data_IF_731197604471
#
_entry.id   IF_731197604471
#
_cell.length_a   1.000
_cell.length_b   1.000
_cell.length_c   1.000
_cell.angle_alpha   90.00
_cell.angle_beta   90.00
_cell.angle_gamma   90.00
#
_symmetry.space_group_name_H-M   'P 1'
#
loop_
_entity.id
_entity.type
_entity.pdbx_description
1 polymer ?
#
# COMPACT_ATOMS: atom_id res chain seq x y z
N UNK A 1 3.51 22.86 9.61
CA UNK A 1 2.22 23.01 9.25
C UNK A 1 1.93 24.10 10.17
N UNK A 2 0.84 24.88 9.98
CA UNK A 2 0.45 26.52 10.61
C UNK A 2 -1.05 26.24 10.32
N UNK A 3 -1.39 26.33 11.80
CA UNK A 3 -3.12 26.68 12.00
C UNK A 3 -3.44 27.93 11.49
N UNK A 4 -4.78 27.94 10.78
CA UNK A 4 -5.44 28.68 9.63
C UNK A 4 -6.07 29.44 10.59
N UNK A 5 -6.68 28.75 11.39
CA UNK A 5 -8.17 29.53 12.30
C UNK A 5 -7.64 30.46 13.75
N UNK A 6 -8.50 31.21 13.49
CA UNK A 6 -8.38 32.02 14.86
C UNK A 6 -8.24 31.32 16.35
N UNK A 7 -9.51 30.33 16.36
CA UNK A 7 -9.63 29.77 17.50
C UNK A 7 -10.22 27.99 16.84
N UNK A 8 -9.27 27.14 17.60
CA UNK A 8 -9.22 26.01 17.60
C UNK A 8 -9.92 24.99 18.86
N UNK A 9 -10.55 23.97 18.28
CA UNK A 9 -11.10 22.92 19.24
C UNK A 9 -10.32 21.73 19.78
N UNK A 10 -9.56 22.17 20.74
CA UNK A 10 -8.80 21.63 21.64
C UNK A 10 -9.18 21.16 22.80
N UNK A 11 -8.56 19.51 23.54
CA UNK A 11 -8.87 19.34 24.74
C UNK A 11 -7.28 19.31 25.92
N UNK A 12 -8.16 19.68 26.64
CA UNK A 12 -7.18 19.53 28.05
C UNK A 12 -7.74 19.18 29.24
N UNK A 13 -7.05 18.36 29.91
CA UNK A 13 -7.61 17.35 31.17
C UNK A 13 -9.13 16.75 30.88
N UNK A 14 -9.62 16.56 30.15
CA UNK A 14 -10.92 15.88 29.57
C UNK A 14 -11.73 16.80 29.18
N UNK A 15 -11.83 17.90 29.06
CA UNK A 15 -12.40 19.21 28.78
C UNK A 15 -12.11 19.79 27.20
N UNK A 16 -13.67 19.48 26.94
CA UNK A 16 -13.45 20.53 25.33
C UNK A 16 -13.71 22.04 25.82
N UNK A 17 -12.63 22.36 24.65
CA UNK A 17 -12.36 24.15 24.50
C UNK A 17 -11.78 24.44 23.62
N UNK A 18 -12.20 25.63 23.59
CA UNK A 18 -11.71 26.70 22.35
C UNK A 18 -10.39 27.35 23.05
N UNK A 19 -9.28 27.28 22.04
CA UNK A 19 -7.89 28.05 22.60
C UNK A 19 -7.32 29.01 21.14
N UNK A 20 -6.52 29.82 21.40
CA UNK A 20 -5.60 30.29 20.32
C UNK A 20 -4.75 29.29 20.17
N UNK A 21 -3.93 29.25 18.17
CA UNK A 21 -3.36 27.76 17.79
C UNK A 21 -1.75 27.96 18.92
N UNK A 22 -1.66 29.15 19.19
CA UNK A 22 -0.69 29.45 20.23
C UNK A 22 -0.17 28.85 21.17
N UNK A 23 -1.58 28.52 21.91
CA UNK A 23 -1.70 27.85 23.23
C UNK A 23 -1.91 25.82 23.19
N UNK A 24 -1.58 25.29 21.83
CA UNK A 24 -1.65 24.06 21.29
C UNK A 24 -0.48 23.63 21.64
N UNK A 25 0.11 22.47 21.90
CA UNK A 25 0.97 21.84 22.11
C UNK A 25 1.57 20.85 21.34
N UNK A 26 -0.07 19.72 21.45
CA UNK A 26 0.06 18.22 20.73
C UNK A 26 -0.98 18.69 19.22
N UNK A 27 -0.71 18.21 18.14
CA UNK A 27 -1.44 17.78 17.20
C UNK A 27 -2.09 16.41 16.63
N UNK A 28 -3.27 15.83 16.55
CA UNK A 28 -3.03 14.47 16.11
C UNK A 28 -2.87 14.71 14.20
N UNK A 29 -1.95 13.59 14.16
CA UNK A 29 -1.13 13.65 12.85
C UNK A 29 -2.20 12.88 11.69
N UNK A 30 -2.99 12.21 12.32
CA UNK A 30 -4.13 11.78 11.37
C UNK A 30 -5.55 10.70 12.25
N UNK A 31 -6.85 11.34 11.70
CA UNK A 31 -7.99 10.10 12.14
C UNK A 31 -7.37 9.00 12.36
N UNK A 32 -6.76 8.55 11.23
CA UNK A 32 -6.63 6.98 11.06
C UNK A 32 -6.06 5.86 12.36
N UNK A 33 -5.09 7.35 13.35
CA UNK A 33 -4.35 6.45 14.31
C UNK A 33 -5.49 5.53 15.46
N UNK A 34 -6.76 5.93 14.93
CA UNK A 34 -7.76 5.20 15.94
C UNK A 34 -8.14 3.89 15.44
N UNK A 35 -8.07 3.31 14.69
CA UNK A 35 -8.25 2.13 14.26
C UNK A 35 -7.19 1.30 13.53
N UNK A 36 -7.08 -0.03 13.60
CA UNK A 36 -6.15 -0.74 12.79
C UNK A 36 -5.49 -0.57 11.68
N UNK A 37 -4.46 -1.02 11.24
CA UNK A 37 -4.06 -0.98 9.80
C UNK A 37 -4.93 -1.71 9.13
N UNK A 38 -5.74 -2.76 8.94
CA UNK A 38 -6.15 -3.03 8.39
C UNK A 38 -7.77 -2.46 8.19
N UNK A 39 -8.24 -2.01 9.23
CA UNK A 39 -9.57 -1.01 8.90
C UNK A 39 -9.18 0.46 8.29
N UNK A 40 -7.87 1.09 8.87
CA UNK A 40 -7.32 2.05 7.74
C UNK A 40 -6.70 2.41 6.46
N UNK A 41 -7.10 0.72 5.43
CA UNK A 41 -7.53 0.58 4.76
C UNK A 41 -8.21 1.04 3.43
N UNK A 42 -9.47 0.91 4.52
CA UNK A 42 -10.99 0.78 4.09
C UNK A 42 -11.57 2.30 3.39
N UNK A 43 -11.67 2.73 2.22
CA UNK A 43 -12.01 3.85 1.87
C UNK A 43 -13.70 4.42 2.87
N UNK A 44 -14.07 5.35 3.11
CA UNK A 44 -15.15 5.95 3.44
C UNK A 44 -15.72 4.89 4.81
N UNK A 45 -14.63 4.59 5.58
CA UNK A 45 -15.01 3.73 7.15
C UNK A 45 -16.04 4.02 7.84
N UNK A 46 -16.42 5.54 7.83
CA UNK A 46 -17.41 6.60 8.51
C UNK A 46 -18.49 6.05 8.45
N UNK A 47 -18.82 5.70 6.62
CA UNK A 47 -19.94 5.69 6.46
C UNK A 47 -20.64 3.95 6.54
N UNK A 48 -19.38 2.99 7.05
CA UNK A 48 -19.87 1.79 7.27
C UNK A 48 -20.11 1.36 8.42
N UNK A 49 -20.92 0.33 8.95
CA UNK A 49 -21.04 -0.51 9.93
C UNK A 49 -20.08 -1.32 10.33
N UNK A 50 -20.02 -0.88 11.63
CA UNK A 50 -19.01 -1.90 12.69
C UNK A 50 -18.97 -3.62 12.20
N UNK A 51 -19.55 -4.17 11.96
CA UNK A 51 -19.62 -5.18 12.01
C UNK A 51 -19.10 -5.59 10.23
N UNK A 52 -19.33 -4.78 9.54
CA UNK A 52 -19.44 -4.63 7.95
C UNK A 52 -17.97 -4.79 8.33
N UNK A 53 -17.75 -3.72 8.49
CA UNK A 53 -15.96 -3.17 8.49
C UNK A 53 -15.27 -4.13 9.20
N UNK A 54 -15.43 -4.65 10.56
CA UNK A 54 -14.78 -5.91 10.75
C UNK A 54 -15.30 -6.94 9.36
N UNK A 55 -15.45 -7.84 8.93
CA UNK A 55 -15.54 -8.87 8.20
C UNK A 55 -14.73 -8.37 6.95
N UNK A 56 -14.92 -7.42 6.26
CA UNK A 56 -14.15 -6.29 4.96
C UNK A 56 -12.42 -6.33 5.66
N UNK A 57 -12.12 -5.89 6.81
CA UNK A 57 -10.88 -5.90 6.93
C UNK A 57 -10.19 -7.50 7.25
N UNK A 58 -10.95 -8.24 7.73
CA UNK A 58 -10.67 -9.66 7.99
C UNK A 58 -10.69 -10.43 6.93
N UNK A 59 -11.43 -10.10 5.61
CA UNK A 59 -11.26 -10.69 4.35
C UNK A 59 -10.31 -10.12 3.60
N UNK A 60 -9.61 -8.59 3.63
CA UNK A 60 -8.37 -8.61 3.09
C UNK A 60 -7.29 -8.89 3.15
N UNK A 61 -7.41 -9.57 4.27
CA UNK A 61 -5.88 -10.30 5.28
C UNK A 61 -6.13 -12.07 3.99
N UNK A 62 -7.29 -12.37 3.80
CA UNK A 62 -7.48 -13.33 3.17
C UNK A 62 -7.12 -13.54 1.78
N UNK A 63 -7.13 -12.23 0.95
CA UNK A 63 -6.91 -12.19 -0.54
C UNK A 63 -5.08 -13.01 -0.92
N UNK A 64 -5.95 -13.32 -2.15
CA UNK A 64 -4.68 -14.12 -2.85
C UNK A 64 -3.94 -13.45 -3.66
N UNK A 65 -2.62 -13.65 -3.38
CA UNK A 65 -1.83 -12.59 -4.49
C UNK A 65 -1.67 -13.06 -5.94
N UNK A 66 -2.59 -12.07 -6.63
CA UNK A 66 -2.76 -12.36 -8.43
C UNK A 66 -1.37 -12.27 -8.99
N UNK A 67 -1.31 -12.63 -9.96
CA UNK A 67 -0.58 -12.46 -11.05
C UNK A 67 -0.02 -11.23 -11.21
N UNK A 68 -1.37 -10.56 -12.18
CA UNK A 68 -1.20 -9.30 -12.31
C UNK A 68 -1.93 -8.09 -11.33
N UNK A 69 -1.74 -8.01 -10.09
CA UNK A 69 -2.30 -7.16 -9.33
C UNK A 69 -2.57 -5.49 -10.19
N UNK A 70 -3.24 -5.16 -9.63
CA UNK A 70 -3.54 -3.49 -9.63
C UNK A 70 -3.68 -2.26 -8.56
N UNK A 71 -3.83 -1.37 -8.95
CA UNK A 71 -3.15 -0.63 -6.93
C UNK A 71 -5.09 -0.06 -7.40
N UNK A 72 -5.83 -0.35 -6.10
CA UNK A 72 -7.41 0.65 -6.21
C UNK A 72 -7.16 1.91 -6.56
N UNK A 73 -8.28 1.99 -7.49
CA UNK A 73 -8.58 3.62 -8.07
C UNK A 73 -9.25 4.43 -6.55
N UNK A 74 -9.72 4.30 -5.68
CA UNK A 74 -9.44 4.53 -4.99
C UNK A 74 -9.43 3.84 -2.99
N UNK A 75 -8.42 4.48 -2.70
CA UNK A 75 -7.34 4.38 -1.48
C UNK A 75 -7.66 5.47 -0.47
N UNK A 76 -7.22 4.90 0.82
CA UNK A 76 -6.86 5.97 2.28
C UNK A 76 -5.59 6.80 2.42
N UNK A 77 -4.41 6.34 1.17
CA UNK A 77 -2.80 6.84 1.46
C UNK A 77 -2.51 6.03 2.23
N UNK A 78 -2.53 4.60 2.73
CA UNK A 78 -1.81 4.01 3.88
C UNK A 78 -1.82 2.97 3.35
N UNK A 79 -1.97 2.55 1.68
CA UNK A 79 -1.32 1.60 0.92
C UNK A 79 -0.03 1.70 0.56
N UNK A 80 0.41 2.67 0.49
CA UNK A 80 2.05 2.65 -0.47
C UNK A 80 2.52 2.55 1.33
N UNK A 81 2.26 3.24 2.35
CA UNK A 81 3.28 2.79 3.55
C UNK A 81 2.98 1.49 4.23
N UNK A 82 1.86 0.82 3.91
CA UNK A 82 1.61 -0.86 4.00
C UNK A 82 2.73 -1.60 3.59
N UNK A 83 2.38 -1.05 1.86
CA UNK A 83 3.15 -1.89 1.26
C UNK A 83 4.68 -1.97 1.45
N UNK A 84 4.79 -0.85 1.62
CA UNK A 84 7.07 -0.85 2.00
C UNK A 84 7.24 -1.34 3.36
N UNK A 85 5.94 -1.41 4.47
CA UNK A 85 6.76 -1.81 5.83
C UNK A 85 6.59 -2.76 6.04
N UNK A 86 5.72 -3.62 4.94
CA UNK A 86 5.16 -4.82 5.11
C UNK A 86 6.57 -6.13 4.97
N UNK A 87 7.87 -5.43 4.12
CA UNK A 87 8.86 -5.94 3.56
C UNK A 87 8.72 -6.74 2.34
N UNK A 88 7.35 -6.87 1.68
CA UNK A 88 7.19 -7.52 0.33
C UNK A 88 7.91 -7.10 -0.90
N UNK A 89 7.78 -5.11 -0.78
CA UNK A 89 8.99 -4.69 -1.37
C UNK A 89 10.14 -4.70 -1.06
N UNK A 90 10.95 -4.35 -2.12
CA UNK A 90 11.96 -3.84 -1.75
C UNK A 90 12.66 -2.44 -1.88
N UNK A 91 13.29 -2.01 -0.76
CA UNK A 91 13.62 -0.94 -0.31
C UNK A 91 14.75 -0.22 -0.61
N UNK A 92 15.41 1.11 -1.47
CA UNK A 92 16.90 1.19 -1.10
C UNK A 92 17.34 1.73 -0.27
N UNK A 93 18.46 1.24 0.64
CA UNK A 93 19.06 1.40 2.13
C UNK A 93 19.58 2.87 1.68
N UNK A 94 20.08 3.24 0.55
CA UNK A 94 20.80 4.35 0.42
C UNK A 94 20.64 4.77 -0.81
N UNK A 95 20.89 6.41 -0.54
CA UNK A 95 20.87 7.05 -2.22
C UNK A 95 21.98 6.79 -3.36
N UNK A 96 21.37 6.84 -4.14
CA UNK A 96 22.50 6.53 -5.63
C UNK A 96 21.38 5.99 -6.89
N UNK A 97 22.92 5.38 -8.10
CA UNK A 97 22.01 5.90 -9.10
C UNK A 97 22.21 4.09 -9.14
N UNK A 98 20.58 3.79 -10.39
CA UNK A 98 20.99 2.30 -10.87
C UNK A 98 22.17 2.00 -11.99
N UNK A 99 22.81 1.42 -11.44
CA UNK A 99 24.10 0.98 -12.59
C UNK A 99 23.78 -0.34 -14.14
N UNK A 100 23.11 -1.22 -13.02
CA UNK A 100 23.33 -2.10 -13.61
C UNK A 100 21.16 -3.64 -13.27
N UNK A 101 20.56 -3.80 -13.80
CA UNK A 101 19.48 -3.66 -13.63
C UNK A 101 19.14 -5.69 -14.20
N UNK A 102 19.01 -6.35 -13.91
CA UNK A 102 18.44 -7.86 -14.11
C UNK A 102 17.49 -7.85 -13.62
N UNK A 103 16.67 -8.83 -13.95
CA UNK A 103 15.33 -9.68 -13.52
C UNK A 103 15.71 -10.32 -12.25
N UNK A 104 16.85 -10.89 -11.95
CA UNK A 104 17.05 -11.49 -10.71
C UNK A 104 17.64 -10.21 -9.60
N UNK A 105 18.24 -9.58 -10.10
CA UNK A 105 18.94 -8.24 -9.08
C UNK A 105 18.70 -6.76 -9.44
N UNK A 106 18.84 -5.58 -8.73
CA UNK A 106 19.48 -4.27 -8.66
C UNK A 106 20.90 -3.94 -8.48
N UNK A 107 21.42 -3.16 -9.35
CA UNK A 107 22.62 -2.96 -8.53
C UNK A 107 23.16 -1.78 -8.84
N UNK A 108 22.97 -0.89 -7.20
CA UNK A 108 22.67 0.42 -6.66
C UNK A 108 24.59 1.06 -6.87
N UNK A 109 24.75 2.11 -7.62
CA UNK A 109 25.84 3.04 -7.12
C UNK A 109 25.54 3.99 -6.20
N UNK A 110 26.04 3.54 -5.22
CA UNK A 110 25.86 4.70 -3.95
C UNK A 110 26.57 6.26 -4.19
N UNK A 111 25.71 7.08 -4.55
CA UNK A 111 25.98 8.76 -4.15
C UNK A 111 25.77 9.48 -2.95
N UNK A 112 26.07 9.00 -1.97
CA UNK A 112 25.62 9.43 -0.87
C UNK A 112 26.92 10.14 0.00
N UNK A 113 27.27 11.09 -0.28
CA UNK A 113 28.53 12.34 -0.07
C UNK A 113 29.09 11.31 1.71
N UNK A 114 27.96 11.85 2.34
CA UNK A 114 27.87 11.26 4.13
C UNK A 114 28.38 10.14 4.39
N UNK A 115 28.01 8.99 3.55
CA UNK A 115 28.21 7.56 3.99
C UNK A 115 30.18 7.57 4.06
N UNK A 116 30.34 6.98 5.14
CA UNK A 116 32.02 6.74 4.94
C UNK A 116 32.07 5.10 4.84
N UNK A 117 31.22 4.28 4.34
CA UNK A 117 31.15 2.69 4.21
C UNK A 117 32.39 2.98 2.97
N UNK A 118 32.82 1.51 3.39
CA UNK A 118 33.84 1.46 1.96
C UNK A 118 33.51 0.94 0.56
N UNK A 119 32.36 0.13 0.96
CA UNK A 119 31.44 -0.43 -0.26
C UNK A 119 30.37 0.84 -0.77
N UNK A 120 30.56 1.33 -2.37
CA UNK A 120 30.07 2.42 -2.84
C UNK A 120 28.77 1.55 -3.92
N UNK A 121 28.56 0.36 -3.59
CA UNK A 121 27.37 -0.59 -4.30
C UNK A 121 27.14 -1.27 -3.59
N UNK A 122 25.69 -0.84 -3.76
CA UNK A 122 24.81 -1.65 -2.92
C UNK A 122 23.72 -2.94 -4.12
N UNK A 123 24.31 -4.25 -3.36
CA UNK A 123 23.08 -5.17 -4.62
C UNK A 123 22.09 -5.94 -3.71
N UNK A 124 21.03 -5.68 -4.40
CA UNK A 124 19.62 -5.82 -4.33
C UNK A 124 19.11 -7.11 -5.42
N UNK A 125 19.41 -8.54 -4.34
CA UNK A 125 18.57 -9.60 -5.13
C UNK A 125 17.45 -9.70 -5.46
N UNK A 126 16.71 -10.16 -6.03
CA UNK A 126 14.96 -10.07 -6.49
C UNK A 126 14.45 -11.52 -6.20
N UNK A 127 13.57 -12.12 -5.58
CA UNK A 127 12.94 -13.41 -5.14
C UNK A 127 12.39 -13.43 -6.16
N UNK A 128 12.48 -14.43 -7.41
CA UNK A 128 11.85 -14.95 -8.27
C UNK A 128 11.36 -16.27 -8.28
N UNK A 129 9.67 -15.84 -8.58
CA UNK A 129 8.86 -17.87 -8.94
C UNK A 129 9.07 -18.46 -7.78
N UNK A 130 9.50 -17.85 -6.65
CA UNK A 130 9.82 -18.90 -5.31
C UNK A 130 8.06 -19.26 -4.47
N UNK A 131 8.22 -20.49 -4.05
CA UNK A 131 6.81 -21.09 -3.54
C UNK A 131 6.34 -20.48 -1.77
N UNK A 132 5.92 -19.78 -1.63
CA UNK A 132 5.28 -19.46 -0.48
C UNK A 132 4.87 -20.30 1.08
N UNK A 133 4.52 -20.38 2.28
CA UNK A 133 4.43 -21.43 2.74
C UNK A 133 2.69 -22.10 2.50
N UNK A 134 1.98 -20.92 1.77
CA UNK A 134 0.62 -21.03 1.50
C UNK A 134 0.46 -21.59 0.00
N UNK A 135 1.20 -21.86 -0.56
CA UNK A 135 0.91 -21.97 -1.69
C UNK A 135 1.33 -21.08 -3.09
N UNK A 136 1.58 -20.16 -2.39
CA UNK A 136 1.17 -18.88 -3.33
C UNK A 136 2.33 -18.38 -4.25
N UNK A 137 2.26 -17.71 -5.52
CA UNK A 137 3.73 -17.65 -5.80
C UNK A 137 4.25 -16.15 -5.12
N UNK A 138 5.86 -16.25 -4.89
CA UNK A 138 6.49 -14.76 -4.37
C UNK A 138 7.17 -14.60 -5.62
N UNK A 139 7.05 -13.29 -6.36
CA UNK A 139 7.75 -13.26 -7.48
C UNK A 139 8.07 -11.65 -7.68
N UNK A 140 9.02 -10.87 -7.44
CA UNK A 140 9.92 -9.42 -7.34
C UNK A 140 10.28 -8.80 -8.45
N UNK A 141 9.49 -7.74 -8.96
CA UNK A 141 9.69 -7.16 -10.27
C UNK A 141 10.22 -5.46 -10.06
N UNK A 142 11.21 -5.46 -10.78
CA UNK A 142 11.91 -4.26 -10.44
C UNK A 142 10.94 -2.90 -10.78
N UNK A 143 10.80 -1.88 -10.52
CA UNK A 143 10.07 -0.65 -10.62
C UNK A 143 10.51 0.28 -11.34
N UNK A 144 12.83 0.27 -11.21
CA UNK A 144 13.33 1.55 -11.65
C UNK A 144 14.04 0.67 -13.10
N UNK A 145 14.77 1.82 -13.73
CA UNK A 145 15.79 1.58 -14.68
C UNK A 145 17.19 1.80 -14.91
N UNK A 146 17.84 1.59 -15.54
CA UNK A 146 19.50 1.75 -15.48
C UNK A 146 19.51 2.78 -15.82
N UNK A 147 20.42 3.75 -14.77
CA UNK A 147 20.22 5.18 -14.70
C UNK A 147 19.47 6.00 -14.23
N UNK A 148 18.33 5.50 -13.23
CA UNK A 148 17.42 6.00 -12.66
C UNK A 148 18.31 6.69 -11.07
N UNK A 149 17.78 7.97 -10.69
CA UNK A 149 17.83 8.04 -9.54
C UNK A 149 17.32 7.61 -8.36
N UNK A 150 17.72 6.85 -7.29
CA UNK A 150 17.21 6.06 -6.17
C UNK A 150 17.49 7.13 -5.05
N UNK A 151 16.15 7.53 -4.12
CA UNK A 151 16.15 7.72 -2.74
C UNK A 151 16.37 6.97 -1.52
N UNK A 152 16.90 7.30 -0.70
CA UNK A 152 17.07 6.21 0.72
C UNK A 152 15.59 6.34 0.69
N UNK A 153 15.10 4.58 1.55
CA UNK A 153 13.54 4.29 1.88
C UNK A 153 12.84 4.62 0.19
N UNK A 154 13.49 4.37 -0.74
CA UNK A 154 12.47 4.18 -2.03
C UNK A 154 12.30 2.72 -2.46
N UNK A 155 10.86 2.90 -2.95
CA UNK A 155 10.69 1.38 -2.82
C UNK A 155 11.32 1.24 -4.52
N UNK A 156 12.17 0.17 -4.81
CA UNK A 156 12.71 -0.43 -5.83
C UNK A 156 12.45 -1.22 -7.01
N UNK A 157 11.78 -2.47 -6.06
CA UNK A 157 11.09 -3.54 -7.01
C UNK A 157 9.63 -3.79 -6.05
N UNK A 158 8.98 -4.08 -6.92
CA UNK A 158 7.40 -4.67 -6.18
C UNK A 158 7.60 -6.24 -5.95
N UNK A 159 6.77 -6.40 -4.69
CA UNK A 159 6.82 -7.81 -4.48
C UNK A 159 5.11 -8.27 -4.93
N UNK A 160 4.71 -9.66 -4.27
CA UNK A 160 3.76 -10.06 -4.25
C UNK A 160 2.74 -9.33 -3.66
N UNK A 161 1.40 -8.93 -4.48
CA UNK A 161 0.14 -8.31 -4.21
C UNK A 161 0.54 -6.51 -4.02
N UNK A 162 1.51 -5.89 -4.76
CA UNK A 162 2.02 -4.85 -4.56
C UNK A 162 2.00 -4.31 -6.53
N UNK A 163 1.78 -3.34 -6.75
CA UNK A 163 1.67 -2.33 -7.93
C UNK A 163 2.39 -0.70 -7.44
N UNK A 164 3.72 -0.60 -8.40
CA UNK A 164 3.91 0.71 -8.42
C UNK A 164 4.71 0.85 -6.59
N UNK A 165 4.78 0.23 -5.63
CA UNK A 165 4.97 0.27 -4.23
C UNK A 165 3.98 0.86 -3.28
N UNK A 166 2.65 0.52 -4.09
CA UNK A 166 1.56 0.73 -3.24
C UNK A 166 0.70 -1.11 -3.51
N UNK A 167 0.20 -0.73 -2.36
CA UNK A 167 -1.08 -2.44 -1.78
C UNK A 167 -1.86 -2.71 -2.97
N UNK A 168 -1.85 -3.63 -3.43
CA UNK A 168 -2.65 -4.03 -4.45
C UNK A 168 -3.35 -5.88 -4.45
N UNK A 169 -4.62 -5.62 -3.70
CA UNK A 169 -4.92 -7.06 -3.52
C UNK A 169 -5.91 -7.55 -4.29
N UNK A 170 -5.85 -6.95 -5.22
CA UNK A 170 -7.12 -7.17 -6.54
C UNK A 170 -6.66 -6.56 -8.02
N UNK A 171 -8.11 -6.68 -8.49
CA UNK A 171 -7.98 -6.49 -9.72
C UNK A 171 -9.31 -4.82 -9.89
N UNK A 172 -9.54 -3.40 -10.35
CA UNK A 172 -10.48 -3.20 -10.73
C UNK A 172 -11.13 -3.51 -11.72
N UNK A 173 -12.71 -3.76 -11.64
CA UNK A 173 -13.04 -4.52 -12.31
C UNK A 173 -14.23 -3.62 -12.57
N UNK A 174 -15.31 -3.61 -14.00
CA UNK A 174 -16.47 -2.47 -13.96
C UNK A 174 -17.90 -3.37 -13.37
N UNK A 175 -18.46 -3.10 -12.28
CA UNK A 175 -19.81 -3.65 -11.58
C UNK A 175 -21.11 -2.62 -12.20
N UNK A 176 -21.63 -3.56 -12.05
CA UNK A 176 -23.36 -3.25 -12.22
C UNK A 176 -24.01 -3.92 -11.14
N UNK A 177 -24.36 -3.23 -10.21
CA UNK A 177 -25.54 -2.94 -9.14
C UNK A 177 -27.00 -3.08 -9.70
N UNK A 178 -27.88 -4.38 -10.10
CA UNK A 178 -28.56 -4.58 -10.19
C UNK A 178 -29.54 -6.21 -10.12
N UNK A 179 -30.36 -6.24 -9.90
CA UNK A 179 -30.89 -7.58 -9.91
C UNK A 179 -30.91 -7.90 -11.90
N UNK A 180 -30.32 -9.39 -11.82
CA UNK A 180 -30.93 -10.24 -12.97
C UNK A 180 -31.20 -11.24 -12.72
N UNK A 181 -32.23 -11.17 -13.51
CA UNK A 181 -33.14 -12.70 -13.21
C UNK A 181 -33.16 -13.56 -11.77
N UNK A 182 -32.81 -12.62 -11.11
CA UNK A 182 -32.89 -14.06 -9.76
C UNK A 182 -31.52 -14.30 -9.50
N UNK A 183 -30.75 -14.57 -10.62
CA UNK A 183 -28.98 -15.25 -10.52
C UNK A 183 -28.45 -14.74 -9.31
N UNK A 184 -28.43 -13.27 -8.94
CA UNK A 184 -27.77 -12.55 -8.02
C UNK A 184 -28.67 -12.56 -7.11
N UNK A 185 -29.61 -13.29 -6.82
CA UNK A 185 -30.01 -13.08 -4.91
C UNK A 185 -29.48 -13.35 -3.89
N UNK A 186 -29.21 -12.63 -3.14
CA UNK A 186 -28.74 -12.57 -1.41
C UNK A 186 -27.48 -12.13 -1.87
N UNK A 187 -26.09 -13.03 -1.38
CA UNK A 187 -24.90 -12.98 -1.33
C UNK A 187 -24.25 -13.46 -2.75
N UNK A 188 -24.81 -13.52 -4.02
CA UNK A 188 -24.97 -14.87 -5.26
C UNK A 188 -24.60 -13.47 -6.07
N UNK A 189 -23.23 -13.18 -6.26
CA UNK A 189 -22.54 -12.58 -8.12
C UNK A 189 -22.46 -13.39 -9.25
N UNK A 190 -22.86 -12.63 -10.01
CA UNK A 190 -22.53 -13.08 -11.56
C UNK A 190 -21.13 -12.31 -12.04
N UNK A 191 -20.34 -13.13 -12.72
CA UNK A 191 -19.26 -13.29 -13.25
C UNK A 191 -19.17 -12.86 -14.63
N UNK A 192 -18.47 -12.00 -15.52
CA UNK A 192 -18.67 -12.12 -17.05
C UNK A 192 -17.81 -12.75 -17.22
N UNK A 193 -17.72 -14.06 -18.53
CA UNK A 193 -17.45 -14.99 -18.95
C UNK A 193 -15.83 -13.87 -19.53
N UNK A 194 -15.62 -13.15 -20.02
CA UNK A 194 -14.90 -12.14 -20.43
C UNK A 194 -13.50 -12.24 -19.29
N UNK A 195 -14.35 -11.84 -18.06
CA UNK A 195 -13.53 -11.83 -16.66
C UNK A 195 -12.62 -13.65 -16.91
N UNK A 196 -13.33 -14.28 -16.91
CA UNK A 196 -12.40 -16.08 -17.07
C UNK A 196 -11.58 -16.37 -17.73
N UNK A 197 -12.00 -15.72 -19.03
CA UNK A 197 -11.31 -15.99 -20.39
C UNK A 197 -10.15 -14.87 -19.80
N UNK A 198 -10.30 -13.89 -19.66
CA UNK A 198 -8.62 -13.14 -19.54
C UNK A 198 -7.97 -13.24 -18.50
N UNK A 199 -8.24 -13.90 -17.38
CA UNK A 199 -7.69 -15.03 -16.66
C UNK A 199 -7.63 -13.79 -15.13
N UNK A 200 -8.74 -12.65 -14.95
CA UNK A 200 -8.38 -11.85 -13.79
C UNK A 200 -7.99 -12.29 -12.75
N UNK A 201 -8.79 -13.08 -11.97
CA UNK A 201 -8.24 -13.12 -10.94
C UNK A 201 -7.66 -14.82 -10.68
#
# INVERSE_FOLDING_TARGET
WKIVEEHVSCRQNLNFLLSKPDSIDYIDVSPKQLVSVAASLIPFLENDDANRALMGSNMMRQAVPLIKPKAPLVGTGMEFTVAKDSGSTVVAKREGVVDQLDANRIVVRVTDKKDTSLNKIDIYNLLKFQRSNQNTCINQRPLVSVGDKVFKNQVIADGPATDLGELALGRNVLVAFMPWNGYNFEDSILISEKVVQDDVF
#
